data_IF_114443170158
#
_entry.id   IF_114443170158
#
_cell.length_a   1.000
_cell.length_b   1.000
_cell.length_c   1.000
_cell.angle_alpha   90.00
_cell.angle_beta   90.00
_cell.angle_gamma   90.00
#
_symmetry.space_group_name_H-M   'P 1'
#
loop_
_entity.id
_entity.type
_entity.pdbx_description
1 polymer ?
#
# COMPACT_ATOMS: atom_id res chain seq x y z
N UNK A 1 -20.48 -9.12 -22.05
CA UNK A 1 -21.40 -10.27 -20.94
C UNK A 1 -20.60 -10.87 -20.01
N UNK A 2 -20.27 -10.51 -18.70
CA UNK A 2 -19.24 -11.18 -18.17
C UNK A 2 -19.33 -12.65 -18.02
N UNK A 3 -18.67 -13.30 -18.19
CA UNK A 3 -18.99 -14.88 -18.41
C UNK A 3 -18.64 -15.71 -17.63
N UNK A 4 -18.26 -14.86 -15.97
CA UNK A 4 -18.10 -15.99 -14.51
C UNK A 4 -16.90 -16.02 -14.49
N UNK A 5 -15.53 -16.00 -15.39
CA UNK A 5 -14.03 -16.49 -15.39
C UNK A 5 -13.34 -15.56 -15.62
N UNK A 6 -12.88 -14.88 -14.63
CA UNK A 6 -11.59 -13.91 -16.01
C UNK A 6 -9.95 -14.39 -15.81
N UNK A 7 -9.50 -15.02 -16.58
CA UNK A 7 -8.19 -15.20 -16.76
C UNK A 7 -7.23 -14.33 -17.48
N UNK A 8 -6.20 -13.54 -16.77
CA UNK A 8 -5.02 -12.37 -17.84
C UNK A 8 -3.89 -12.94 -17.27
N UNK A 9 -3.14 -12.97 -18.77
CA UNK A 9 -1.61 -13.25 -18.86
C UNK A 9 -0.84 -12.39 -18.69
N UNK A 10 -0.20 -11.89 -17.01
CA UNK A 10 0.91 -10.86 -17.16
C UNK A 10 1.81 -10.87 -18.18
N UNK A 11 2.85 -10.31 -18.16
CA UNK A 11 3.68 -9.62 -19.19
C UNK A 11 4.91 -10.64 -19.08
N UNK A 12 4.43 -11.20 -17.72
CA UNK A 12 6.02 -12.44 -17.75
C UNK A 12 5.19 -14.15 -18.18
N UNK A 13 4.27 -14.01 -18.89
CA UNK A 13 3.29 -15.07 -19.19
C UNK A 13 2.50 -15.48 -18.05
N UNK A 14 2.62 -15.68 -16.28
CA UNK A 14 2.47 -16.07 -15.52
C UNK A 14 0.59 -15.57 -15.85
N UNK A 15 -0.20 -16.84 -15.21
CA UNK A 15 -1.52 -16.55 -15.79
C UNK A 15 -2.54 -16.29 -14.44
N UNK A 16 -3.12 -15.10 -14.45
CA UNK A 16 -3.62 -14.64 -12.92
C UNK A 16 -5.10 -14.96 -12.99
N UNK A 17 -5.91 -15.27 -12.26
CA UNK A 17 -7.41 -15.62 -12.42
C UNK A 17 -7.96 -14.28 -11.38
N UNK A 18 -8.69 -13.54 -11.91
CA UNK A 18 -9.13 -12.07 -11.86
C UNK A 18 -10.65 -12.02 -11.55
N UNK A 19 -10.89 -13.94 -11.14
CA UNK A 19 -12.14 -14.25 -11.18
C UNK A 19 -12.69 -13.58 -9.63
N UNK A 20 -13.98 -13.04 -8.96
CA UNK A 20 -14.31 -12.61 -7.75
C UNK A 20 -14.82 -13.67 -7.12
N UNK A 21 -14.92 -13.95 -5.49
CA UNK A 21 -14.57 -13.08 -4.92
C UNK A 21 -13.11 -13.33 -4.82
N UNK A 22 -12.43 -12.14 -4.64
CA UNK A 22 -10.90 -12.23 -4.42
C UNK A 22 -10.70 -12.93 -3.04
N UNK A 23 -9.62 -13.59 -2.30
CA UNK A 23 -9.06 -13.40 -1.33
C UNK A 23 -8.75 -12.20 -0.20
N UNK A 24 -8.98 -12.15 0.93
CA UNK A 24 -8.85 -11.35 1.72
C UNK A 24 -7.77 -11.81 3.05
N UNK A 25 -6.88 -10.93 3.17
CA UNK A 25 -5.92 -10.89 4.11
C UNK A 25 -5.81 -9.37 4.53
N UNK A 26 -5.72 -9.92 6.44
CA UNK A 26 -5.42 -8.66 6.98
C UNK A 26 -4.15 -8.75 7.03
N UNK A 27 -3.52 -7.64 7.49
CA UNK A 27 -1.43 -7.70 6.96
C UNK A 27 -1.04 -8.13 8.24
N UNK A 28 -1.98 -8.30 9.34
CA UNK A 28 -0.94 -9.32 10.11
C UNK A 28 -0.95 -10.65 9.43
N UNK A 29 -2.66 -11.44 8.90
CA UNK A 29 -2.44 -12.64 8.83
C UNK A 29 -1.62 -12.36 7.84
N UNK A 30 -1.01 -11.93 6.44
CA UNK A 30 -0.31 -11.52 5.69
C UNK A 30 1.33 -11.90 5.98
N UNK A 31 1.27 -11.14 6.50
CA UNK A 31 2.92 -11.07 7.20
C UNK A 31 3.42 -12.21 8.18
N UNK A 32 2.40 -13.10 8.65
CA UNK A 32 2.78 -14.41 9.21
C UNK A 32 2.77 -15.35 8.37
N UNK A 33 1.46 -15.51 7.20
CA UNK A 33 1.64 -16.73 5.95
C UNK A 33 2.55 -16.65 5.17
N UNK A 34 2.88 -15.54 4.87
CA UNK A 34 4.09 -15.24 3.45
C UNK A 34 5.41 -14.59 4.17
N UNK A 35 5.71 -14.03 5.28
CA UNK A 35 6.61 -13.76 5.64
C UNK A 35 7.49 -14.27 7.33
N UNK A 36 6.47 -15.37 7.57
CA UNK A 36 6.56 -16.00 9.03
C UNK A 36 6.89 -14.93 10.26
N UNK A 37 6.30 -13.43 9.88
CA UNK A 37 6.50 -12.86 10.99
C UNK A 37 5.14 -12.55 11.53
N UNK A 38 5.19 -12.35 13.02
CA UNK A 38 3.83 -12.07 13.95
C UNK A 38 4.45 -10.40 13.96
N UNK A 39 4.07 -9.40 13.59
CA UNK A 39 4.25 -8.32 13.51
C UNK A 39 4.03 -7.91 15.15
N UNK A 40 4.92 -6.81 15.38
CA UNK A 40 5.12 -6.78 16.94
C UNK A 40 4.31 -5.30 17.05
N UNK A 41 3.79 -4.45 18.15
CA UNK A 41 3.26 -3.19 18.36
C UNK A 41 4.25 -2.27 17.59
N UNK A 42 3.88 -1.55 16.69
CA UNK A 42 4.63 -0.47 16.43
C UNK A 42 5.44 0.48 17.11
N UNK A 43 5.70 0.44 18.17
CA UNK A 43 6.50 0.80 19.41
C UNK A 43 7.62 -0.16 19.24
N UNK A 44 7.20 -1.44 18.72
CA UNK A 44 8.70 -2.52 19.29
C UNK A 44 9.09 -2.59 18.16
N UNK A 45 9.94 -1.70 17.55
CA UNK A 45 11.05 -1.72 16.20
C UNK A 45 12.40 -2.89 16.14
N UNK A 46 12.44 -2.80 17.92
CA UNK A 46 13.69 -3.76 17.75
C UNK A 46 13.34 -5.53 17.58
N UNK A 47 12.06 -5.55 18.09
CA UNK A 47 11.32 -7.00 18.06
C UNK A 47 10.87 -6.90 16.36
N UNK A 48 10.30 -6.33 15.74
CA UNK A 48 10.13 -6.28 14.26
C UNK A 48 11.52 -6.33 13.42
N UNK A 49 12.77 -5.88 13.64
CA UNK A 49 13.87 -6.56 13.58
C UNK A 49 14.12 -7.82 13.98
N UNK A 50 14.41 -7.49 15.24
CA UNK A 50 14.79 -9.52 15.54
C UNK A 50 14.06 -10.80 14.54
N UNK A 51 12.56 -10.34 14.52
CA UNK A 51 11.69 -11.19 13.66
C UNK A 51 12.04 -11.36 12.78
N UNK A 52 12.34 -10.45 11.51
CA UNK A 52 12.86 -10.06 10.27
C UNK A 52 14.18 -10.43 10.07
N UNK A 53 15.10 -10.48 10.51
CA UNK A 53 16.28 -11.18 10.45
C UNK A 53 16.15 -13.32 10.76
N UNK A 54 15.64 -13.40 11.85
CA UNK A 54 14.99 -14.84 12.40
C UNK A 54 14.37 -15.36 11.10
N UNK A 55 13.56 -14.17 10.11
CA UNK A 55 13.17 -14.88 8.89
C UNK A 55 13.91 -14.89 8.05
N UNK A 56 15.52 -14.67 8.06
CA UNK A 56 16.61 -14.84 7.12
C UNK A 56 16.64 -13.28 6.23
N UNK A 57 15.80 -12.15 6.36
CA UNK A 57 16.30 -10.92 5.97
C UNK A 57 17.41 -10.28 6.31
N UNK A 58 18.12 -9.88 5.02
CA UNK A 58 19.21 -9.19 5.58
C UNK A 58 19.65 -7.62 5.11
N UNK A 59 17.79 -7.49 4.50
CA UNK A 59 18.02 -6.01 3.95
C UNK A 59 17.90 -5.32 5.13
N UNK A 60 17.35 -6.19 6.03
CA UNK A 60 17.18 -4.78 7.49
C UNK A 60 18.07 -4.18 8.00
N UNK A 61 18.30 -2.92 8.39
CA UNK A 61 19.04 -2.34 9.26
C UNK A 61 18.77 -2.06 10.33
N UNK A 62 19.64 -2.17 11.72
CA UNK A 62 19.67 -1.65 13.07
C UNK A 62 18.87 -0.28 13.36
N UNK A 63 19.11 0.62 12.03
CA UNK A 63 19.02 2.25 11.97
C UNK A 63 17.41 2.23 11.59
N UNK A 64 16.77 1.04 11.04
CA UNK A 64 15.58 1.14 10.16
C UNK A 64 14.23 1.41 11.05
N UNK A 65 13.42 2.68 11.46
CA UNK A 65 12.52 2.62 11.85
C UNK A 65 11.29 1.42 11.68
N UNK A 66 10.32 1.08 12.39
CA UNK A 66 9.38 0.07 12.37
C UNK A 66 8.85 0.25 11.03
N UNK A 67 8.35 1.30 10.83
CA UNK A 67 7.97 1.89 9.24
C UNK A 67 8.52 1.01 8.01
N UNK A 68 9.94 1.65 7.98
CA UNK A 68 10.87 1.15 7.12
C UNK A 68 11.12 -0.60 6.97
N UNK A 69 11.28 -0.80 8.37
CA UNK A 69 11.41 -2.53 8.00
C UNK A 69 9.99 -3.09 7.78
N UNK A 70 8.81 -2.31 8.15
CA UNK A 70 7.66 -3.03 7.85
C UNK A 70 7.52 -2.61 6.35
N UNK A 71 7.90 -1.97 5.37
CA UNK A 71 7.96 -2.12 4.10
C UNK A 71 8.62 -2.92 3.35
N UNK A 72 9.43 -3.16 4.01
CA UNK A 72 10.76 -3.84 3.74
C UNK A 72 10.55 -5.28 3.55
N UNK A 73 9.79 -6.05 4.65
CA UNK A 73 9.10 -6.48 4.94
C UNK A 73 8.12 -7.24 3.80
N UNK A 74 6.78 -6.30 3.77
CA UNK A 74 6.19 -6.29 2.70
C UNK A 74 6.43 -6.44 1.24
N UNK A 75 7.63 -5.27 1.17
CA UNK A 75 7.85 -5.29 -0.60
C UNK A 75 8.87 -7.17 -0.95
N UNK A 76 9.60 -7.50 -0.01
CA UNK A 76 10.57 -8.57 0.08
C UNK A 76 9.70 -9.95 -0.28
N UNK A 77 8.71 -9.86 0.48
CA UNK A 77 8.30 -11.24 0.97
C UNK A 77 6.99 -11.54 0.72
N UNK A 78 6.08 -10.39 1.38
CA UNK A 78 4.46 -10.92 1.38
C UNK A 78 4.38 -10.35 -0.60
N UNK A 79 4.33 -9.10 -0.82
CA UNK A 79 3.86 -8.82 -2.22
C UNK A 79 4.21 -10.19 -3.46
N UNK A 80 5.77 -10.47 -3.41
CA UNK A 80 6.05 -11.63 -4.14
C UNK A 80 5.37 -12.95 -4.05
N UNK A 81 4.97 -12.96 -2.88
CA UNK A 81 4.12 -14.11 -2.22
C UNK A 81 2.83 -14.14 -2.97
N UNK A 82 2.13 -13.24 -2.59
CA UNK A 82 1.24 -12.51 -3.60
C UNK A 82 0.69 -13.03 -4.96
N UNK A 83 2.11 -12.54 -5.88
CA UNK A 83 2.18 -12.97 -7.03
C UNK A 83 1.82 -14.69 -7.55
N UNK A 84 2.53 -14.96 -6.73
CA UNK A 84 2.86 -16.86 -6.49
C UNK A 84 1.24 -17.14 -6.14
N UNK A 85 0.16 -16.63 -5.75
CA UNK A 85 -0.92 -17.33 -5.69
C UNK A 85 -1.56 -17.32 -6.80
N UNK A 86 -1.37 -16.47 -8.17
CA UNK A 86 -1.69 -16.46 -9.13
C UNK A 86 -3.40 -15.88 -9.00
N UNK A 87 -3.83 -15.03 -8.82
CA UNK A 87 -5.14 -14.63 -7.99
C UNK A 87 -5.26 -13.04 -7.69
N UNK A 88 -6.06 -12.67 -8.00
CA UNK A 88 -6.72 -11.22 -7.27
C UNK A 88 -6.58 -11.17 -5.90
N UNK A 89 -5.99 -10.53 -4.82
CA UNK A 89 -5.93 -10.61 -3.62
C UNK A 89 -6.21 -8.86 -3.39
N UNK A 90 -7.27 -9.06 -1.74
CA UNK A 90 -7.26 -7.60 -0.90
C UNK A 90 -6.20 -7.70 0.08
N UNK A 91 -5.61 -6.98 0.73
CA UNK A 91 -4.99 -6.10 1.92
C UNK A 91 -5.64 -5.68 2.70
N UNK A 92 -6.09 -5.47 3.96
CA UNK A 92 -7.16 -5.19 4.80
C UNK A 92 -6.13 -5.16 5.99
N UNK A 93 -6.73 -3.98 6.93
CA UNK A 93 -6.68 -3.77 8.49
C UNK A 93 -5.04 -3.66 8.65
N UNK A 94 -4.44 -2.20 7.47
CA UNK A 94 -2.79 -1.61 8.23
C UNK A 94 -2.81 -1.07 9.45
N UNK A 95 -1.80 -1.44 9.57
CA UNK A 95 -0.94 -0.73 11.23
C UNK A 95 -1.76 0.75 11.28
N UNK A 96 -2.17 1.15 12.62
CA UNK A 96 -2.51 2.84 12.78
C UNK A 96 -1.07 3.36 11.89
N UNK A 97 -0.03 3.20 12.32
CA UNK A 97 0.87 4.21 11.94
C UNK A 97 0.90 3.89 10.41
N UNK A 98 0.36 3.08 9.86
CA UNK A 98 0.25 3.30 7.90
C UNK A 98 -1.17 3.76 7.56
N UNK A 99 -2.39 4.55 8.11
CA UNK A 99 -3.07 5.09 8.17
C UNK A 99 -2.87 6.11 7.21
N UNK A 100 -2.41 6.90 7.14
CA UNK A 100 -1.93 7.98 6.36
C UNK A 100 -3.20 8.67 6.52
N UNK A 101 -4.09 8.97 5.48
CA UNK A 101 -4.68 9.83 5.19
C UNK A 101 -6.44 9.03 5.75
N UNK A 102 -6.36 7.81 5.83
CA UNK A 102 -7.64 6.64 6.62
C UNK A 102 -7.93 7.33 7.88
N UNK A 103 -9.27 6.79 8.35
CA UNK A 103 -9.97 6.49 9.26
C UNK A 103 -9.03 5.51 10.10
N UNK A 104 -9.14 5.33 11.48
CA UNK A 104 -8.67 3.93 12.46
C UNK A 104 -10.41 3.37 12.43
N UNK A 105 -9.94 1.89 12.23
CA UNK A 105 -10.95 1.04 12.59
C UNK A 105 -11.87 1.26 14.33
N UNK A 106 -12.96 1.54 14.20
CA UNK A 106 -13.87 2.07 15.10
C UNK A 106 -13.45 0.79 16.43
N UNK A 107 -13.68 -0.20 15.90
CA UNK A 107 -13.69 -1.67 16.70
C UNK A 107 -12.29 -2.27 16.86
N UNK A 108 -11.40 -1.70 16.82
CA UNK A 108 -9.65 -1.74 16.86
C UNK A 108 -8.63 -0.96 16.27
N UNK A 109 -8.59 0.38 17.46
CA UNK A 109 -7.82 1.27 16.61
C UNK A 109 -6.29 0.89 16.73
N UNK A 110 -5.89 0.14 16.33
CA UNK A 110 -4.70 -0.73 16.12
C UNK A 110 -4.21 -0.96 14.53
N UNK A 111 -5.84 -0.87 13.96
CA UNK A 111 -5.38 -0.67 12.35
C UNK A 111 -6.60 0.37 11.69
N UNK A 112 -5.85 0.47 11.04
CA UNK A 112 -6.92 1.29 9.14
C UNK A 112 -7.84 0.56 8.76
N UNK A 113 -8.62 1.28 8.54
CA UNK A 113 -10.01 0.85 7.92
C UNK A 113 -9.28 1.31 6.03
N UNK A 114 -8.14 0.39 5.70
CA UNK A 114 -7.94 0.56 4.45
C UNK A 114 -7.35 -0.84 3.75
N UNK A 115 -7.75 -0.76 2.36
CA UNK A 115 -7.73 -1.92 1.72
C UNK A 115 -6.56 -1.30 0.41
N UNK A 116 -5.59 -2.31 -0.05
CA UNK A 116 -4.92 -2.47 -1.05
C UNK A 116 -5.27 -3.84 -1.70
N UNK A 117 -4.88 -3.95 -3.76
CA UNK A 117 -6.06 -4.86 -4.17
C UNK A 117 -4.34 -4.83 -4.98
N UNK A 118 -4.06 -6.11 -5.26
CA UNK A 118 -3.06 -6.69 -5.92
C UNK A 118 -3.34 -7.54 -6.64
N UNK A 119 -2.72 -7.82 -8.24
CA UNK A 119 -2.78 -8.42 -9.25
C UNK A 119 -1.64 -9.04 -9.69
N UNK A 120 -1.15 -9.91 -9.90
CA UNK A 120 0.37 -10.09 -10.94
C UNK A 120 1.01 -9.58 -10.60
N UNK A 121 1.53 -9.51 -9.18
CA UNK A 121 2.70 -9.05 -8.56
C UNK A 121 2.44 -7.04 -8.95
N UNK A 122 1.19 -6.46 -8.84
CA UNK A 122 1.10 -5.09 -9.07
C UNK A 122 0.24 -4.89 -7.82
N UNK A 123 0.12 -3.76 -7.09
CA UNK A 123 -0.89 -2.89 -6.05
C UNK A 123 -1.30 -2.39 -7.24
N UNK A 124 -2.38 -2.68 -7.67
CA UNK A 124 -3.97 -2.11 -8.69
C UNK A 124 -4.27 -1.39 -8.02
N UNK A 125 -4.78 -0.93 -6.85
CA UNK A 125 -6.03 -0.01 -6.08
C UNK A 125 -5.19 -0.14 -4.26
N UNK A 126 -5.65 1.14 -3.93
CA UNK A 126 -5.49 1.97 -2.60
C UNK A 126 -6.81 2.52 -2.20
N UNK A 127 -7.73 2.24 -1.23
CA UNK A 127 -8.68 2.84 -0.63
C UNK A 127 -9.00 2.83 0.66
N UNK A 128 -9.27 3.55 0.92
CA UNK A 128 -9.71 4.02 2.40
C UNK A 128 -10.53 4.46 3.00
N UNK A 129 -11.58 4.43 4.24
CA UNK A 129 -12.52 5.47 4.71
C UNK A 129 -12.04 6.23 5.15
N UNK A 130 -12.43 7.57 4.87
CA UNK A 130 -12.02 8.76 5.15
C UNK A 130 -11.47 9.13 6.40
N UNK A 131 -10.30 9.72 6.67
CA UNK A 131 -10.07 10.50 8.43
C UNK A 131 -10.84 12.07 8.09
N UNK A 132 -12.11 11.81 8.58
CA UNK A 132 -12.93 13.35 8.69
C UNK A 132 -12.37 13.91 10.03
N UNK A 133 -11.84 13.88 10.65
CA UNK A 133 -11.51 14.45 12.12
C UNK A 133 -10.32 15.57 11.58
N UNK A 134 -10.95 17.00 11.73
CA UNK A 134 -9.45 17.71 11.25
C UNK A 134 -8.35 18.11 12.27
N UNK A 135 -8.50 17.86 13.44
CA UNK A 135 -7.39 17.82 14.43
C UNK A 135 -6.74 16.42 14.38
N UNK A 136 -7.04 15.70 14.57
CA UNK A 136 -6.43 13.86 13.82
C UNK A 136 -5.39 14.63 12.78
N UNK A 137 -6.20 14.80 11.45
CA UNK A 137 -4.99 15.06 10.89
C UNK A 137 -4.26 16.36 10.70
N UNK A 138 -4.52 17.26 10.95
CA UNK A 138 -3.27 18.12 11.65
C UNK A 138 -2.37 17.56 12.74
N UNK A 139 -2.57 16.38 13.33
CA UNK A 139 -1.69 16.18 14.26
C UNK A 139 -1.08 15.01 13.38
N UNK A 140 -1.16 14.11 12.00
CA UNK A 140 -0.30 13.31 11.56
C UNK A 140 0.38 14.17 10.52
N UNK A 141 -0.51 14.99 10.06
CA UNK A 141 0.35 16.19 9.15
C UNK A 141 1.86 16.55 10.00
N UNK A 142 1.73 16.75 11.39
CA UNK A 142 2.52 17.48 11.86
C UNK A 142 3.72 16.21 12.09
N UNK A 143 3.34 15.55 12.72
CA UNK A 143 3.98 13.90 12.60
C UNK A 143 4.97 13.60 11.30
N UNK A 144 4.25 13.23 10.40
CA UNK A 144 5.00 12.75 9.03
C UNK A 144 6.20 14.21 8.46
N UNK A 145 5.63 15.27 8.55
CA UNK A 145 6.39 16.57 8.43
C UNK A 145 7.69 16.52 9.49
N UNK A 146 7.54 16.12 10.24
CA UNK A 146 9.18 16.17 11.59
C UNK A 146 9.85 14.99 11.20
N UNK A 147 8.84 13.96 10.69
CA UNK A 147 9.89 12.76 10.34
C UNK A 147 10.19 13.14 8.84
N UNK A 148 9.83 13.46 7.88
CA UNK A 148 10.42 14.06 6.72
C UNK A 148 11.57 15.09 7.30
N UNK A 149 11.61 16.37 7.94
CA UNK A 149 12.51 16.69 8.51
C UNK A 149 14.04 16.30 9.04
N UNK A 150 13.50 15.14 9.60
CA UNK A 150 14.76 14.67 10.36
C UNK A 150 15.47 13.95 9.58
N UNK A 151 14.22 13.25 8.37
CA UNK A 151 15.60 12.29 6.79
C UNK A 151 15.93 13.30 6.14
N UNK A 152 15.12 14.28 5.36
CA UNK A 152 15.71 15.07 4.35
C UNK A 152 15.80 16.17 4.63
N UNK A 153 15.80 16.66 5.88
CA UNK A 153 16.11 18.08 6.07
C UNK A 153 15.23 19.50 5.87
N UNK A 154 14.00 19.05 4.79
CA UNK A 154 12.94 19.88 4.73
C UNK A 154 11.86 19.85 5.52
N UNK A 155 11.29 20.85 5.44
CA UNK A 155 10.35 21.42 6.31
C UNK A 155 9.17 21.38 5.54
N UNK A 156 7.78 21.01 4.40
CA UNK A 156 6.96 20.60 3.44
C UNK A 156 5.62 22.11 4.55
N UNK A 157 5.03 22.40 4.16
CA UNK A 157 4.41 23.73 4.30
C UNK A 157 3.20 22.92 4.76
N UNK A 158 2.11 23.16 5.53
CA UNK A 158 0.91 22.05 5.64
C UNK A 158 -0.04 22.92 5.05
N UNK A 159 -1.06 21.74 4.74
CA UNK A 159 -2.10 22.15 3.88
C UNK A 159 -3.19 22.76 5.04
N UNK A 160 -3.07 24.70 4.91
CA UNK A 160 -3.65 25.09 5.66
C UNK A 160 -5.41 25.25 5.22
N UNK A 161 -5.69 25.45 4.18
CA UNK A 161 -6.78 25.14 2.86
C UNK A 161 -7.44 23.57 3.01
N UNK A 162 -6.96 22.86 3.23
CA UNK A 162 -7.51 21.27 3.14
C UNK A 162 -7.48 21.23 4.11
N UNK A 163 -7.42 21.37 5.73
CA UNK A 163 -8.13 21.38 7.37
C UNK A 163 -8.81 22.29 7.08
N UNK A 164 -9.02 23.20 7.02
CA UNK A 164 -10.09 24.08 7.09
C UNK A 164 -10.91 24.06 6.39
N UNK A 165 -11.07 23.53 5.18
CA UNK A 165 -12.30 22.62 4.11
C UNK A 165 -12.94 21.43 5.03
N UNK A 166 -11.75 20.26 5.47
CA UNK A 166 -12.41 19.26 6.58
C UNK A 166 -13.20 19.81 7.78
N UNK A 167 -12.57 21.06 8.41
CA UNK A 167 -12.66 21.73 9.55
C UNK A 167 -15.02 22.39 9.37
N UNK A 168 -15.19 22.46 8.14
CA UNK A 168 -16.51 23.02 7.69
C UNK A 168 -17.51 21.37 7.42
N UNK A 169 -17.12 20.90 7.80
CA UNK A 169 -17.88 19.01 7.80
C UNK A 169 -17.46 18.39 6.56
N UNK A 170 -16.96 17.33 6.32
CA UNK A 170 -17.37 16.30 5.71
C UNK A 170 -17.84 14.81 5.75
N UNK A 171 -18.50 14.21 5.18
CA UNK A 171 -19.62 13.06 5.72
C UNK A 171 -18.74 11.85 6.05
N UNK A 172 -19.29 11.09 6.68
CA UNK A 172 -18.64 9.25 5.92
C UNK A 172 -19.00 9.09 4.42
N UNK A 173 -17.14 8.73 4.72
CA UNK A 173 -17.21 8.49 2.99
C UNK A 173 -16.06 7.48 2.94
N UNK A 174 -16.05 7.05 1.97
CA UNK A 174 -14.79 6.34 1.45
C UNK A 174 -14.45 6.19 0.25
N UNK A 175 -13.11 6.30 -0.19
CA UNK A 175 -12.52 6.51 -1.81
C UNK A 175 -11.37 5.75 -2.04
N UNK A 176 -11.09 5.37 -3.17
CA UNK A 176 -10.23 4.08 -3.97
C UNK A 176 -9.68 4.88 -5.11
N UNK A 177 -8.07 4.96 -5.16
CA UNK A 177 -7.28 5.29 -6.59
C UNK A 177 -7.54 3.68 -6.95
N UNK A 178 -7.57 3.94 -8.11
CA UNK A 178 -7.13 2.57 -9.07
C UNK A 178 -5.96 3.01 -10.01
N UNK A 179 -5.20 2.49 -10.00
CA UNK A 179 -3.78 2.57 -10.82
C UNK A 179 -4.11 2.13 -12.39
N UNK A 180 -4.63 2.96 -13.04
CA UNK A 180 -5.02 2.78 -14.56
C UNK A 180 -3.28 2.23 -15.29
N UNK A 181 -2.62 2.57 -15.29
CA UNK A 181 -1.10 2.03 -15.88
C UNK A 181 -0.56 1.15 -15.83
N UNK A 182 -0.95 0.39 -14.41
CA UNK A 182 -0.92 -0.77 -13.78
C UNK A 182 -1.67 -1.81 -13.92
N UNK A 183 -3.08 -1.65 -14.52
CA UNK A 183 -4.45 -2.39 -15.21
C UNK A 183 -4.20 -2.54 -16.18
N UNK A 184 -3.80 -1.10 -16.92
CA UNK A 184 -3.08 -1.51 -18.73
C UNK A 184 -1.71 -2.38 -18.50
N UNK A 185 -1.04 -2.42 -17.44
CA UNK A 185 0.47 -3.79 -17.70
C UNK A 185 -0.08 -4.79 -17.51
N UNK A 186 -1.17 -5.08 -16.20
CA UNK A 186 -1.70 -6.68 -16.16
C UNK A 186 -2.38 -6.91 -17.17
N UNK A 187 -3.35 -5.93 -18.01
CA UNK A 187 -3.83 -6.94 -18.94
C UNK A 187 -3.35 -6.84 -20.86
N UNK A 188 -2.07 -6.24 -20.66
CA UNK A 188 -1.45 -6.24 -21.80
C UNK A 188 -0.24 -7.11 -22.00
N UNK A 189 0.23 -7.69 -23.40
CA UNK A 189 1.30 -8.45 -23.17
C UNK A 189 3.06 -7.74 -23.35
N UNK A 190 2.86 -6.83 -22.83
CA UNK A 190 4.19 -5.57 -22.70
C UNK A 190 4.16 -5.44 -21.11
N UNK A 191 5.35 -5.59 -20.51
CA UNK A 191 5.69 -4.31 -19.18
C UNK A 191 6.64 -3.17 -19.29
N UNK A 192 6.33 -2.74 -20.56
CA UNK A 192 6.86 -1.31 -21.07
C UNK A 192 5.66 -0.31 -21.25
N UNK A 193 5.61 0.64 -20.07
CA UNK A 193 4.55 2.17 -20.07
C UNK A 193 4.55 2.67 -21.23
N UNK A 194 5.91 2.89 -22.15
CA UNK A 194 6.02 4.03 -22.52
C UNK A 194 4.85 3.10 -24.33
N UNK A 195 4.78 2.01 -24.33
CA UNK A 195 4.10 1.31 -25.30
C UNK A 195 2.45 1.35 -24.46
N UNK A 196 2.16 1.78 -23.68
CA UNK A 196 0.79 2.18 -23.38
C UNK A 196 0.18 3.01 -23.15
N UNK A 197 1.23 4.08 -22.79
CA UNK A 197 0.37 5.47 -22.33
C UNK A 197 1.45 6.17 -23.67
N UNK A 198 0.91 6.86 -24.58
CA UNK A 198 1.02 7.72 -25.75
C UNK A 198 2.09 8.86 -25.65
N UNK A 199 1.15 9.69 -24.30
CA UNK A 199 1.77 10.76 -24.06
C UNK A 199 2.99 10.59 -23.45
N UNK A 200 3.74 9.38 -23.44
CA UNK A 200 4.98 9.25 -22.40
C UNK A 200 6.33 9.51 -23.70
N UNK A 201 5.73 9.13 -24.96
CA UNK A 201 6.47 8.96 -26.17
C UNK A 201 6.96 10.48 -26.99
N UNK A 202 6.30 11.72 -26.63
CA UNK A 202 6.46 13.17 -27.04
C UNK A 202 7.58 13.26 -26.58
N UNK A 203 8.57 13.16 -25.82
CA UNK A 203 9.80 13.89 -24.95
C UNK A 203 11.22 12.77 -25.76
N UNK A 204 10.76 12.16 -26.47
CA UNK A 204 12.10 12.30 -27.38
C UNK A 204 12.17 13.25 -28.31
N UNK A 205 12.85 14.28 -27.98
CA UNK A 205 13.09 15.50 -28.85
C UNK A 205 14.40 15.07 -29.37
N UNK A 206 14.09 15.44 -31.18
CA UNK A 206 15.52 15.48 -31.57
C UNK A 206 16.65 16.14 -31.27
N UNK A 207 17.66 15.31 -31.02
CA UNK A 207 19.08 15.86 -31.00
C UNK A 207 19.56 15.03 -32.47
#
# INVERSE_FOLDING_TARGET
TYSGHLTVQDPHGVSVDLTPPWPQWTIADAMAEFAGIHLPPPDDATGLHAAAVAAGMSSINPEDDWETAFYKILIERVEPSLARTGRGVHLLDWPAPMAALSRLSRSNPSVAERVESYAGGLELSNGFSELTDPREQRRRFRTERLRRHNRQGSLLPVDESFLRGLARGMPDAAGVALGLDRLMLLVSPTNDLRYLAPHVMEHRGTE
#
